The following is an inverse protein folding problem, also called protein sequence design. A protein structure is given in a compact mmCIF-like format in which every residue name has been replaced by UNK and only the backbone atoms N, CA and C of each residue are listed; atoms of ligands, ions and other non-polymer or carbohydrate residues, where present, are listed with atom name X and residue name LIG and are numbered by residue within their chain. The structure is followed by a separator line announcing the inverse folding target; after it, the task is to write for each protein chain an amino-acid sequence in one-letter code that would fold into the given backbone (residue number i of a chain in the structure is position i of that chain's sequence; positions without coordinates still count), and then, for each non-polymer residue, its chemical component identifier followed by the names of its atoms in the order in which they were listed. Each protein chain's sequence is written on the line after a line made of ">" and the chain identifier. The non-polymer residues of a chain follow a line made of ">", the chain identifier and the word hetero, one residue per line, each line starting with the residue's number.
data_IF_323494742604
#
_entry.id   IF_323494742604
#
_cell.length_a   1.000
_cell.length_b   1.000
_cell.length_c   1.000
_cell.angle_alpha   90.00
_cell.angle_beta   90.00
_cell.angle_gamma   90.00
#
_symmetry.space_group_name_H-M   'P 1'
#
loop_
_entity.id
_entity.type
_entity.pdbx_description
1 polymer ?
#
# COMPACT_ATOMS: atom_id res chain seq x y z
N UNK A 1 16.76 -4.54 5.65
CA UNK A 1 15.86 -3.29 5.76
C UNK A 1 16.43 -2.18 6.15
N UNK A 2 17.91 -2.10 6.55
CA UNK A 2 18.49 -1.44 7.57
C UNK A 2 18.80 -0.05 6.72
N UNK A 3 18.36 0.12 5.19
CA UNK A 3 18.32 1.47 3.99
C UNK A 3 17.26 2.80 4.58
N UNK A 4 16.20 1.48 5.25
CA UNK A 4 15.02 2.64 5.06
C UNK A 4 15.09 3.46 5.77
N UNK A 5 15.65 3.05 7.20
CA UNK A 5 15.97 4.30 8.54
C UNK A 5 16.34 5.40 8.17
N UNK A 6 17.71 5.15 7.20
CA UNK A 6 18.47 6.27 6.40
C UNK A 6 17.82 6.93 5.60
N UNK A 7 16.22 6.84 4.92
CA UNK A 7 15.30 7.70 4.02
C UNK A 7 14.25 7.98 4.83
N UNK A 8 14.09 7.41 5.87
CA UNK A 8 12.84 7.74 6.70
C UNK A 8 13.34 8.89 7.49
N UNK A 9 13.97 8.94 7.87
CA UNK A 9 14.56 10.27 8.89
C UNK A 9 14.48 11.56 8.03
N UNK A 10 14.81 12.32 6.64
CA UNK A 10 14.88 12.81 6.22
C UNK A 10 13.34 13.42 6.08
N UNK A 11 12.48 12.06 5.58
CA UNK A 11 11.21 12.40 5.42
C UNK A 11 10.15 12.81 6.45
N UNK A 12 10.68 12.21 7.45
CA UNK A 12 10.04 12.80 8.90
C UNK A 12 10.08 14.20 9.19
N UNK A 13 11.54 15.03 8.90
CA UNK A 13 12.06 15.78 9.56
C UNK A 13 11.14 17.04 8.77
N UNK A 14 11.24 16.71 7.22
CA UNK A 14 10.63 17.63 6.40
C UNK A 14 9.19 18.01 6.26
N UNK A 15 8.27 16.78 6.77
CA UNK A 15 7.06 16.74 6.91
C UNK A 15 6.58 16.99 8.18
N UNK A 16 7.51 16.42 9.11
CA UNK A 16 6.82 16.86 10.55
C UNK A 16 6.42 15.21 11.21
N UNK A 17 6.77 15.37 12.68
CA UNK A 17 6.00 13.92 12.89
C UNK A 17 4.60 13.61 13.21
N UNK A 18 3.77 15.49 13.33
CA UNK A 18 2.07 15.23 13.64
C UNK A 18 1.42 15.35 12.38
N UNK A 19 2.31 15.37 10.70
CA UNK A 19 1.72 14.70 10.28
C UNK A 19 1.56 13.33 9.41
N UNK A 20 2.30 12.69 10.47
CA UNK A 20 3.24 11.67 9.83
C UNK A 20 1.80 10.59 11.16
N UNK A 21 0.86 9.68 10.12
CA UNK A 21 0.16 8.46 11.30
C UNK A 21 0.40 7.43 10.91
N UNK A 22 1.40 6.56 11.53
CA UNK A 22 1.75 5.24 11.38
C UNK A 22 0.52 4.41 12.08
N UNK A 23 0.72 2.96 12.23
CA UNK A 23 -0.75 2.25 12.26
C UNK A 23 -1.76 2.30 11.49
N UNK A 24 -2.18 2.93 10.66
CA UNK A 24 -3.30 3.21 10.30
C UNK A 24 -3.31 2.95 8.51
N UNK A 25 -4.48 1.30 8.47
CA UNK A 25 -4.76 0.93 7.22
C UNK A 25 -5.13 1.56 6.71
N UNK A 26 -5.08 2.60 5.43
CA UNK A 26 -6.36 2.91 4.31
C UNK A 26 -6.91 1.64 3.18
N UNK A 27 -8.26 1.63 3.63
CA UNK A 27 -9.10 0.51 2.63
C UNK A 27 -9.74 1.02 1.64
N UNK A 28 -10.05 2.51 1.44
CA UNK A 28 -10.57 2.91 0.57
C UNK A 28 -10.30 4.28 -0.04
N UNK A 29 -10.29 4.67 -0.88
CA UNK A 29 -10.30 6.10 -1.80
C UNK A 29 -11.94 6.72 -2.37
N UNK A 30 -12.27 8.03 -2.22
CA UNK A 30 -13.35 8.68 -1.62
C UNK A 30 -13.59 9.70 -2.92
N UNK A 31 -14.13 9.46 -4.21
CA UNK A 31 -14.78 10.88 -4.94
C UNK A 31 -15.32 11.53 -4.51
N UNK A 32 -15.20 13.09 -5.19
CA UNK A 32 -15.56 14.21 -4.77
C UNK A 32 -17.39 14.15 -5.41
N UNK A 33 -18.22 14.01 -4.74
CA UNK A 33 -19.77 14.11 -4.56
C UNK A 33 -20.24 14.90 -5.82
N UNK A 34 -19.79 15.95 -5.89
CA UNK A 34 -20.11 17.20 -7.31
C UNK A 34 -19.25 16.76 -8.40
N UNK A 35 -17.81 16.58 -8.14
CA UNK A 35 -17.19 16.45 -9.77
C UNK A 35 -16.99 15.26 -9.97
N UNK A 36 -17.30 14.83 -11.02
CA UNK A 36 -16.92 13.53 -11.28
C UNK A 36 -16.02 12.87 -11.48
N UNK A 37 -15.00 12.12 -11.58
CA UNK A 37 -13.80 11.59 -11.29
C UNK A 37 -12.43 12.41 -10.94
N UNK A 38 -12.94 13.31 -9.46
CA UNK A 38 -12.46 13.98 -9.22
C UNK A 38 -11.61 13.52 -7.37
N UNK A 39 -10.89 12.92 -6.71
CA UNK A 39 -10.50 12.48 -5.39
C UNK A 39 -10.70 13.77 -4.77
N UNK A 40 -11.47 12.85 -3.54
CA UNK A 40 -11.80 14.09 -2.55
C UNK A 40 -11.18 13.25 -0.97
N UNK A 41 -10.73 12.24 -1.01
CA UNK A 41 -10.16 11.92 0.08
C UNK A 41 -9.74 10.25 0.34
N UNK A 42 -9.62 9.37 2.04
CA UNK A 42 -9.63 8.61 1.85
C UNK A 42 -9.79 7.89 3.39
N UNK A 43 -10.80 6.66 3.43
CA UNK A 43 -11.01 6.01 4.85
C UNK A 43 -9.79 4.54 5.18
N UNK A 44 -9.68 4.82 6.34
CA UNK A 44 -8.92 3.38 6.71
C UNK A 44 -9.09 3.28 8.59
N UNK A 45 -8.79 2.90 9.40
CA UNK A 45 -8.70 2.14 10.34
C UNK A 45 -7.69 2.29 11.38
N UNK A 46 -7.34 2.47 12.51
CA UNK A 46 -5.85 1.99 13.77
C UNK A 46 -6.43 0.57 13.79
N UNK A 47 -4.68 0.10 13.08
CA UNK A 47 -4.79 -1.25 14.22
C UNK A 47 -4.24 -1.36 15.24
N UNK A 48 -4.43 -0.27 16.39
CA UNK A 48 -4.09 -0.82 17.21
C UNK A 48 -5.18 0.03 18.62
N UNK A 49 -5.85 0.99 17.63
CA UNK A 49 -7.30 1.41 18.69
C UNK A 49 -8.83 0.89 17.38
N UNK A 50 -9.34 1.08 18.29
CA UNK A 50 -11.03 1.10 17.80
C UNK A 50 -11.24 2.36 16.69
N UNK A 51 -11.00 2.96 16.12
CA UNK A 51 -10.62 4.00 15.33
C UNK A 51 -10.65 3.85 13.91
N UNK A 52 -11.58 4.56 13.45
CA UNK A 52 -11.69 4.80 12.14
C UNK A 52 -11.58 6.69 11.57
N UNK A 53 -10.13 6.46 10.41
CA UNK A 53 -10.27 7.55 10.32
C UNK A 53 -10.79 7.94 8.93
N UNK A 54 -10.83 8.98 8.85
CA UNK A 54 -11.68 9.81 7.10
C UNK A 54 -10.95 11.09 6.77
N UNK A 55 -10.32 10.61 5.76
CA UNK A 55 -9.28 11.90 5.40
C UNK A 55 -9.89 12.62 4.35
N UNK A 56 -9.64 13.75 4.33
CA UNK A 56 -10.45 14.53 3.24
C UNK A 56 -9.03 15.24 2.19
N UNK A 57 -8.92 15.33 1.29
CA UNK A 57 -7.68 15.66 0.73
C UNK A 57 -8.07 16.37 -0.62
N UNK A 58 -7.43 17.40 -1.40
CA UNK A 58 -7.74 18.07 -2.82
C UNK A 58 -6.96 16.82 -3.92
N UNK A 59 -5.89 16.62 -3.65
CA UNK A 59 -4.79 15.45 -4.07
C UNK A 59 -4.34 14.41 -3.50
N UNK A 60 -4.42 13.41 -3.90
CA UNK A 60 -3.83 11.85 -2.75
C UNK A 60 -2.44 11.38 -3.75
N UNK A 61 -1.72 10.67 -3.34
CA UNK A 61 -0.58 9.89 -3.97
C UNK A 61 -0.94 8.11 -2.90
N UNK A 62 -0.72 7.40 -3.69
CA UNK A 62 -1.15 5.98 -3.58
C UNK A 62 0.13 5.04 -3.78
N UNK A 63 0.91 5.92 -2.69
CA UNK A 63 2.45 4.62 -2.55
C UNK A 63 2.03 3.40 -1.92
N UNK A 64 1.24 2.12 -1.98
CA UNK A 64 1.08 1.56 -1.44
C UNK A 64 2.05 -0.01 -1.86
N UNK A 65 3.17 -0.21 -2.65
CA UNK A 65 3.71 -1.31 -2.93
C UNK A 65 2.90 -1.93 -4.21
N UNK A 66 3.36 -3.00 -4.41
CA UNK A 66 2.76 -4.39 -5.49
C UNK A 66 2.24 -4.88 -4.25
N UNK A 67 1.76 -6.35 -5.18
CA UNK A 67 0.63 -7.58 -4.63
C UNK A 67 1.81 -8.37 -5.06
N UNK A 68 1.68 -9.17 -3.34
CA UNK A 68 2.56 -10.52 -3.68
C UNK A 68 0.85 -11.72 -2.56
N UNK A 69 1.66 -13.14 -2.46
CA UNK A 69 0.94 -13.98 -2.34
C UNK A 69 -0.54 -14.27 -2.63
N UNK A 70 -0.76 -13.37 -4.05
CA UNK A 70 -1.67 -13.89 -4.90
C UNK A 70 -1.56 -14.98 -5.82
N UNK A 71 -0.53 -15.32 -5.60
CA UNK A 71 0.03 -17.29 -6.39
C UNK A 71 0.53 -18.05 -4.94
N UNK A 72 0.04 -19.23 -4.99
CA UNK A 72 0.92 -20.07 -3.95
C UNK A 72 2.02 -20.05 -4.52
N UNK A 73 2.78 -20.13 -3.25
CA UNK A 73 4.41 -20.06 -3.23
C UNK A 73 4.74 -21.60 -2.77
N UNK A 74 6.45 -21.46 -3.36
CA UNK A 74 6.70 -22.59 -3.52
C UNK A 74 6.99 -23.59 -1.67
N UNK A 75 7.43 -22.86 -0.81
CA UNK A 75 7.02 -23.33 0.56
C UNK A 75 5.85 -22.94 1.18
N UNK A 76 5.09 -23.94 1.65
CA UNK A 76 3.31 -23.39 1.91
C UNK A 76 3.22 -23.52 3.66
N UNK A 77 4.32 -24.27 4.69
CA UNK A 77 4.30 -24.10 5.58
C UNK A 77 4.67 -22.80 6.63
N UNK A 78 5.71 -22.46 7.39
CA UNK A 78 6.13 -21.69 7.95
C UNK A 78 6.63 -20.76 6.69
N UNK A 79 6.97 -21.59 5.61
CA UNK A 79 7.97 -20.56 4.63
C UNK A 79 7.22 -19.92 3.67
N UNK A 80 5.45 -19.93 3.85
CA UNK A 80 4.71 -18.94 3.09
C UNK A 80 5.09 -17.43 3.58
N UNK A 81 5.78 -17.19 4.40
CA UNK A 81 6.33 -16.06 4.84
C UNK A 81 7.78 -15.18 3.95
N UNK A 82 8.19 -16.05 3.33
CA UNK A 82 9.40 -16.06 2.69
C UNK A 82 9.09 -16.01 1.51
N UNK A 83 8.41 -14.87 0.44
CA UNK A 83 8.05 -14.12 -0.41
C UNK A 83 9.54 -13.37 -0.77
N UNK A 84 9.77 -13.85 -2.52
CA UNK A 84 11.04 -12.89 -2.90
C UNK A 84 10.77 -11.29 -2.35
N UNK A 85 9.54 -11.27 -3.11
CA UNK A 85 9.34 -9.30 -2.57
C UNK A 85 8.15 -9.47 -1.57
N UNK A 86 8.10 -8.21 -0.59
CA UNK A 86 8.01 -7.81 0.58
C UNK A 86 6.18 -8.21 1.32
N UNK A 87 5.85 -9.58 1.87
CA UNK A 87 4.94 -10.01 2.47
C UNK A 87 4.20 -9.45 2.45
N UNK A 88 4.16 -8.02 3.19
CA UNK A 88 2.74 -7.22 3.41
C UNK A 88 2.33 -6.15 2.03
N UNK A 89 2.65 -6.27 0.86
CA UNK A 89 2.27 -5.96 -0.21
C UNK A 89 0.78 -6.34 -0.64
N UNK A 90 -0.33 -6.29 -0.26
CA UNK A 90 -1.58 -6.95 -0.49
C UNK A 90 -1.98 -6.71 -2.05
N UNK A 91 -1.51 -5.60 -2.27
CA UNK A 91 -1.85 -4.66 -3.75
C UNK A 91 -2.91 -3.65 -3.69
N UNK A 92 -2.92 -3.18 -2.47
CA UNK A 92 -4.26 -1.57 -1.92
C UNK A 92 -3.91 -0.78 -3.10
N UNK A 93 -2.31 -0.52 -3.59
CA UNK A 93 -2.40 0.90 -4.64
C UNK A 93 -3.33 -0.17 -5.27
N UNK A 94 -3.07 -0.79 -6.09
CA UNK A 94 -4.03 -1.01 -7.70
C UNK A 94 -5.14 -1.42 -7.38
N UNK A 95 -5.87 -2.13 -6.13
CA UNK A 95 -7.41 -2.09 -5.75
C UNK A 95 -7.92 -0.88 -5.54
N UNK A 96 -7.29 -0.24 -4.73
CA UNK A 96 -8.28 1.37 -4.08
C UNK A 96 -8.01 2.12 -5.96
N UNK A 97 -7.01 2.10 -6.35
CA UNK A 97 -7.08 3.08 -7.64
C UNK A 97 -8.16 2.40 -8.63
N UNK A 98 -7.96 1.51 -8.93
CA UNK A 98 -9.11 0.45 -10.00
C UNK A 98 -10.58 1.38 -9.56
N UNK A 99 -10.86 0.93 -8.35
CA UNK A 99 -12.24 1.59 -7.56
C UNK A 99 -13.06 2.31 -7.86
N UNK A 100 -11.99 3.37 -8.04
CA UNK A 100 -12.53 4.95 -8.31
C UNK A 100 -12.14 4.89 -9.59
N UNK A 101 -11.72 3.82 -10.37
CA UNK A 101 -11.82 4.27 -12.07
C UNK A 101 -10.39 4.58 -12.74
N UNK A 102 -9.67 5.06 -11.52
CA UNK A 102 -8.28 5.21 -12.52
C UNK A 102 -7.67 4.07 -13.29
N UNK A 103 -7.45 4.37 -14.37
CA UNK A 103 -6.54 3.62 -15.18
C UNK A 103 -5.96 2.99 -15.18
N UNK A 104 -5.77 0.99 -15.69
CA UNK A 104 -5.02 0.38 -14.62
C UNK A 104 -3.73 0.38 -16.49
N UNK A 105 -2.80 -0.03 -16.63
CA UNK A 105 -1.94 -0.36 -17.41
C UNK A 105 -1.15 -1.91 -17.27
N UNK A 106 -1.06 -2.47 -18.52
CA UNK A 106 0.32 -3.78 -18.52
C UNK A 106 -0.10 -4.59 -16.76
N UNK A 107 -1.84 -5.32 -16.73
CA UNK A 107 -2.06 -5.52 -15.31
C UNK A 107 -1.50 -7.15 -15.53
N UNK A 108 -1.50 -7.64 -17.09
CA UNK A 108 -1.01 -8.84 -17.28
C UNK A 108 0.53 -9.08 -17.10
N UNK A 109 1.30 -8.16 -16.93
CA UNK A 109 2.61 -8.35 -16.50
C UNK A 109 2.58 -8.68 -15.40
N UNK A 110 3.69 -9.68 -15.43
CA UNK A 110 4.20 -10.13 -14.34
C UNK A 110 5.83 -10.73 -13.82
N UNK A 111 6.25 -10.39 -12.63
CA UNK A 111 7.66 -10.77 -12.38
C UNK A 111 7.52 -11.88 -11.88
N UNK A 112 8.78 -13.10 -12.36
CA UNK A 112 9.16 -14.00 -11.70
C UNK A 112 10.82 -14.19 -11.26
N UNK A 113 11.17 -14.20 -10.10
CA UNK A 113 12.36 -14.04 -9.91
C UNK A 113 13.37 -15.21 -10.10
N UNK A 114 14.21 -15.28 -10.63
CA UNK A 114 15.13 -16.78 -10.76
C UNK A 114 15.81 -15.98 -9.39
N UNK A 115 16.47 -17.19 -7.92
CA UNK A 115 17.20 -16.90 -6.90
C UNK A 115 17.23 -17.92 -5.99
N UNK A 116 18.11 -17.94 -5.39
CA UNK A 116 18.48 -19.47 -4.81
C UNK A 116 17.29 -19.93 -3.74
N UNK A 117 17.16 -21.10 -3.62
CA UNK A 117 15.96 -21.70 -3.29
C UNK A 117 15.91 -21.81 -1.59
N UNK A 118 16.91 -21.90 -0.99
CA UNK A 118 16.92 -21.87 0.39
C UNK A 118 17.33 -20.67 1.10
N UNK A 119 17.31 -19.78 1.13
CA UNK A 119 18.32 -18.87 1.56
C UNK A 119 17.24 -18.27 3.03
#
# INVERSE_FOLDING_TARGET
>A
ESYKCIVAEPAKTALGEENILERVFIVKLILDKNKANQIAGAVGFSTRENKVHVFRCKTALCACGGAVNIFRPRSTGEGKGRAWYPVWNAGSTYTMCAQVGATLTMMENRFTPARFKDG
#
